data_IF_151747639895
#
_entry.id   IF_151747639895
#
_cell.length_a   1.000
_cell.length_b   1.000
_cell.length_c   1.000
_cell.angle_alpha   90.00
_cell.angle_beta   90.00
_cell.angle_gamma   90.00
#
_symmetry.space_group_name_H-M   'P 1'
#
loop_
_entity.id
_entity.type
_entity.pdbx_description
1 polymer ?
#
# COMPACT_ATOMS: atom_id res chain seq x y z
N UNK A 1 -42.87 -25.07 -43.24
CA UNK A 1 -43.44 -23.96 -43.24
C UNK A 1 -42.81 -23.27 -42.16
N UNK A 2 -42.01 -21.72 -41.94
CA UNK A 2 -41.79 -21.56 -40.66
C UNK A 2 -43.13 -21.11 -39.67
N UNK A 3 -42.68 -21.20 -38.65
CA UNK A 3 -43.55 -20.82 -37.36
C UNK A 3 -43.08 -19.57 -37.52
N UNK A 4 -43.84 -18.57 -37.04
CA UNK A 4 -43.86 -17.13 -36.94
C UNK A 4 -43.55 -17.53 -35.32
N UNK A 5 -42.35 -17.08 -34.92
CA UNK A 5 -41.82 -16.83 -33.70
C UNK A 5 -43.15 -15.34 -33.32
N UNK A 6 -43.46 -15.20 -32.02
CA UNK A 6 -44.29 -14.32 -31.28
C UNK A 6 -43.28 -13.15 -31.27
N UNK A 7 -43.64 -11.97 -30.88
CA UNK A 7 -42.94 -10.74 -30.39
C UNK A 7 -42.69 -11.18 -29.01
N UNK A 8 -43.41 -12.09 -27.91
CA UNK A 8 -43.43 -12.68 -26.41
C UNK A 8 -41.69 -13.61 -26.61
N UNK A 9 -42.21 -14.44 -27.71
CA UNK A 9 -41.10 -15.93 -27.38
C UNK A 9 -39.42 -15.47 -27.66
N UNK A 10 -39.73 -14.08 -28.70
CA UNK A 10 -38.43 -13.63 -28.56
C UNK A 10 -37.88 -12.52 -27.68
N UNK A 11 -38.71 -11.83 -26.87
CA UNK A 11 -38.39 -10.90 -26.06
C UNK A 11 -37.29 -11.99 -24.54
N UNK A 12 -38.44 -13.01 -24.43
CA UNK A 12 -38.22 -14.06 -23.38
C UNK A 12 -36.92 -14.04 -23.90
N UNK A 13 -36.28 -15.19 -25.08
CA UNK A 13 -35.04 -15.73 -25.24
C UNK A 13 -34.35 -14.36 -25.46
N UNK A 14 -34.01 -13.32 -25.73
CA UNK A 14 -33.02 -11.98 -25.37
C UNK A 14 -33.30 -11.54 -23.87
N UNK A 15 -34.22 -11.71 -22.91
CA UNK A 15 -33.89 -11.93 -21.61
C UNK A 15 -33.61 -12.75 -21.32
N UNK A 16 -32.98 -14.16 -21.71
CA UNK A 16 -32.85 -15.56 -21.27
C UNK A 16 -31.30 -15.10 -21.24
N UNK A 17 -31.10 -14.90 -22.93
CA UNK A 17 -29.23 -14.56 -23.80
C UNK A 17 -28.61 -13.71 -22.49
N UNK A 18 -29.76 -12.98 -22.11
CA UNK A 18 -28.97 -11.12 -21.08
C UNK A 18 -28.54 -11.65 -20.27
N UNK A 19 -29.65 -12.54 -19.30
CA UNK A 19 -29.37 -13.02 -17.72
C UNK A 19 -28.46 -14.78 -17.70
N UNK A 20 -28.77 -15.03 -18.49
CA UNK A 20 -27.80 -16.21 -18.65
C UNK A 20 -26.48 -16.52 -19.19
N UNK A 21 -25.89 -15.79 -20.16
CA UNK A 21 -25.15 -16.00 -20.66
C UNK A 21 -24.08 -14.54 -20.85
N UNK A 22 -24.61 -13.00 -20.56
CA UNK A 22 -23.83 -12.10 -20.54
C UNK A 22 -23.33 -11.70 -19.62
N UNK A 23 -24.73 -10.73 -18.84
CA UNK A 23 -24.51 -10.03 -17.26
C UNK A 23 -24.89 -10.66 -16.06
N UNK A 24 -25.67 -11.64 -16.41
CA UNK A 24 -25.00 -12.74 -15.21
C UNK A 24 -26.28 -12.00 -13.97
N UNK A 25 -25.45 -11.82 -12.72
CA UNK A 25 -25.83 -11.29 -11.62
C UNK A 25 -26.24 -9.57 -11.44
N UNK A 26 -26.09 -9.07 -12.65
CA UNK A 26 -25.75 -7.86 -12.92
C UNK A 26 -27.11 -7.26 -13.76
N UNK A 27 -28.42 -7.88 -13.81
CA UNK A 27 -29.72 -7.60 -13.90
C UNK A 27 -30.47 -8.11 -13.42
N UNK A 28 -31.45 -6.89 -12.99
CA UNK A 28 -32.51 -7.29 -12.14
C UNK A 28 -33.85 -7.11 -12.97
N UNK A 29 -34.61 -7.72 -12.34
CA UNK A 29 -35.96 -8.13 -12.96
C UNK A 29 -37.18 -7.32 -12.54
N UNK A 30 -37.54 -6.37 -13.12
CA UNK A 30 -38.31 -5.35 -12.11
C UNK A 30 -39.86 -5.46 -12.34
N UNK A 31 -40.00 -6.72 -13.38
CA UNK A 31 -41.54 -7.05 -13.45
C UNK A 31 -42.53 -7.69 -11.72
N UNK A 32 -43.29 -7.28 -11.32
CA UNK A 32 -43.91 -7.69 -10.43
C UNK A 32 -44.14 -9.32 -9.95
N UNK A 33 -43.49 -10.12 -8.80
CA UNK A 33 -44.10 -11.39 -8.69
C UNK A 33 -45.07 -11.87 -8.81
N UNK A 34 -45.19 -13.40 -9.34
CA UNK A 34 -46.42 -13.90 -9.18
C UNK A 34 -46.50 -14.69 -7.50
N UNK A 35 -47.38 -15.49 -7.78
CA UNK A 35 -47.54 -15.96 -6.55
C UNK A 35 -46.58 -17.65 -6.37
N UNK A 36 -45.76 -17.52 -7.37
CA UNK A 36 -45.11 -18.33 -7.27
C UNK A 36 -43.58 -17.99 -6.97
N UNK A 37 -43.75 -16.67 -6.35
CA UNK A 37 -42.30 -15.87 -6.36
C UNK A 37 -41.26 -16.06 -8.04
N UNK A 38 -41.75 -16.24 -9.03
CA UNK A 38 -41.10 -15.74 -10.66
C UNK A 38 -41.67 -14.42 -10.90
N UNK A 39 -40.89 -13.82 -11.40
CA UNK A 39 -41.67 -12.28 -12.48
C UNK A 39 -42.23 -12.44 -12.99
N UNK A 40 -43.48 -12.15 -13.18
CA UNK A 40 -44.66 -12.45 -14.44
C UNK A 40 -44.52 -12.02 -15.39
N UNK A 41 -44.50 -13.24 -16.11
CA UNK A 41 -44.32 -13.37 -17.63
C UNK A 41 -45.85 -12.43 -18.22
N UNK A 42 -46.79 -11.93 -17.68
CA UNK A 42 -47.85 -11.60 -18.12
C UNK A 42 -47.77 -9.85 -18.23
N UNK A 43 -46.94 -9.22 -17.80
CA UNK A 43 -46.54 -8.27 -17.66
C UNK A 43 -45.11 -7.70 -18.54
N UNK A 44 -45.12 -6.31 -19.46
CA UNK A 44 -43.74 -5.98 -20.21
C UNK A 44 -42.77 -6.55 -19.83
N UNK A 45 -41.80 -6.60 -20.40
CA UNK A 45 -40.15 -7.08 -20.12
C UNK A 45 -39.83 -5.58 -19.48
N UNK A 46 -39.73 -5.85 -18.20
CA UNK A 46 -38.81 -4.68 -17.38
C UNK A 46 -37.66 -4.83 -16.53
N UNK A 47 -36.42 -4.25 -17.06
CA UNK A 47 -35.52 -4.55 -16.42
C UNK A 47 -34.52 -3.59 -16.19
N UNK A 48 -33.49 -3.89 -15.19
CA UNK A 48 -32.32 -2.86 -15.06
C UNK A 48 -31.19 -3.69 -15.79
N UNK A 49 -30.17 -3.24 -15.66
CA UNK A 49 -28.52 -3.68 -16.39
C UNK A 49 -27.58 -2.76 -15.66
N UNK A 50 -26.89 -3.63 -14.51
CA UNK A 50 -25.73 -2.35 -14.27
C UNK A 50 -24.92 -2.65 -15.12
N UNK A 51 -24.16 -1.18 -15.36
CA UNK A 51 -23.51 -1.40 -16.73
C UNK A 51 -21.99 -0.73 -16.30
N UNK A 52 -20.85 -1.51 -16.63
CA UNK A 52 -19.22 -0.60 -16.40
C UNK A 52 -18.72 -0.74 -17.41
N UNK A 53 -17.51 -0.23 -17.81
CA UNK A 53 -16.49 0.34 -18.96
C UNK A 53 -16.15 -1.10 -19.35
N UNK A 54 -16.37 -1.31 -20.48
CA UNK A 54 -15.46 -2.32 -21.08
C UNK A 54 -14.10 -3.33 -20.36
N UNK A 55 -13.49 -3.94 -20.17
CA UNK A 55 -12.43 -4.18 -19.78
C UNK A 55 -11.34 -3.96 -20.92
N UNK A 56 -10.96 -2.78 -20.94
CA UNK A 56 -9.69 -2.84 -21.59
C UNK A 56 -8.00 -3.70 -21.16
N UNK A 57 -8.21 -4.62 -22.26
CA UNK A 57 -6.91 -5.35 -21.91
C UNK A 57 -5.68 -5.08 -22.18
N UNK A 58 -5.42 -3.62 -22.90
CA UNK A 58 -4.25 -3.55 -23.31
C UNK A 58 -4.18 -2.09 -22.11
N UNK A 59 -4.46 -1.65 -21.82
CA UNK A 59 -4.26 -0.61 -20.55
C UNK A 59 -4.01 -0.78 -18.84
N UNK A 60 -4.26 -2.33 -18.67
CA UNK A 60 -3.85 -2.55 -17.46
C UNK A 60 -4.34 -2.42 -15.99
N UNK A 61 -5.04 -1.13 -16.31
CA UNK A 61 -6.00 -0.80 -15.10
C UNK A 61 -7.42 -1.12 -15.32
N UNK A 62 -7.56 -1.67 -14.37
CA UNK A 62 -9.08 -2.33 -14.03
C UNK A 62 -9.51 -1.49 -12.95
N UNK A 63 -9.27 -0.58 -13.06
CA UNK A 63 -9.97 1.04 -12.47
C UNK A 63 -11.10 1.30 -13.27
N UNK A 64 -12.52 1.06 -12.54
CA UNK A 64 -13.53 1.37 -12.81
C UNK A 64 -13.76 2.26 -12.30
N UNK A 65 -14.34 3.91 -13.09
CA UNK A 65 -14.27 5.06 -12.39
C UNK A 65 -16.00 5.52 -12.73
N UNK A 66 -16.08 5.51 -13.35
CA UNK A 66 -17.69 5.42 -14.01
C UNK A 66 -18.86 4.51 -14.03
N UNK A 67 -19.91 4.35 -13.80
CA UNK A 67 -21.20 3.19 -13.88
C UNK A 67 -22.24 3.43 -14.13
N UNK A 68 -23.21 3.18 -14.82
CA UNK A 68 -24.73 2.96 -15.17
C UNK A 68 -25.32 2.49 -14.95
N UNK A 69 -26.72 2.45 -14.98
CA UNK A 69 -28.08 0.92 -14.54
C UNK A 69 -28.66 1.35 -16.03
N UNK A 70 -28.46 0.76 -16.74
CA UNK A 70 -30.09 0.91 -18.08
C UNK A 70 -30.90 0.13 -17.64
N UNK A 71 -32.33 0.99 -17.32
CA UNK A 71 -33.31 0.38 -17.19
C UNK A 71 -34.22 0.65 -18.57
N UNK A 72 -34.73 -0.53 -18.89
CA UNK A 72 -35.52 -0.80 -20.66
C UNK A 72 -36.62 -1.35 -20.17
N UNK A 73 -37.98 -1.13 -20.41
CA UNK A 73 -39.36 -1.14 -20.28
C UNK A 73 -39.70 -1.23 -21.81
N UNK A 74 -39.58 -2.66 -22.23
CA UNK A 74 -40.14 -3.33 -23.30
C UNK A 74 -41.66 -3.54 -24.08
N UNK A 75 -42.76 -2.50 -24.54
CA UNK A 75 -43.56 -2.53 -25.21
C UNK A 75 -44.31 -3.95 -25.65
N UNK A 76 -45.69 -4.71 -25.48
CA UNK A 76 -46.17 -5.61 -25.81
C UNK A 76 -45.94 -6.36 -27.57
N UNK A 77 -45.65 -4.45 -28.46
CA UNK A 77 -45.22 -4.83 -29.61
C UNK A 77 -43.34 -4.74 -29.93
N UNK A 78 -42.53 -4.61 -28.87
CA UNK A 78 -41.36 -4.55 -29.16
C UNK A 78 -41.09 -6.51 -30.05
N UNK A 79 -39.81 -5.86 -30.88
CA UNK A 79 -38.91 -5.12 -30.91
C UNK A 79 -39.59 -4.63 -31.73
N UNK A 80 -40.40 -4.59 -32.49
CA UNK A 80 -41.16 -3.49 -33.71
C UNK A 80 -41.59 -2.25 -33.40
N UNK A 81 -41.26 -2.39 -32.07
CA UNK A 81 -41.46 -0.95 -30.99
C UNK A 81 -40.63 -0.89 -30.85
N UNK A 82 -39.74 0.65 -30.67
CA UNK A 82 -38.32 0.57 -29.69
C UNK A 82 -39.38 0.51 -28.09
N UNK A 83 -38.10 0.34 -27.43
CA UNK A 83 -38.31 0.21 -25.32
C UNK A 83 -38.50 1.35 -25.11
N UNK A 84 -38.35 1.81 -24.32
CA UNK A 84 -38.82 3.01 -23.44
C UNK A 84 -36.84 2.39 -22.19
N UNK A 85 -36.23 3.82 -22.72
CA UNK A 85 -35.04 3.29 -21.95
C UNK A 85 -34.53 4.53 -21.20
N UNK A 86 -33.92 4.64 -19.87
CA UNK A 86 -33.80 5.09 -18.31
C UNK A 86 -32.48 4.95 -18.12
N UNK A 87 -31.88 6.29 -17.92
CA UNK A 87 -30.03 5.85 -17.24
C UNK A 87 -30.33 6.06 -15.95
N UNK A 88 -29.86 5.14 -14.82
CA UNK A 88 -30.29 5.40 -13.09
C UNK A 88 -28.78 5.10 -12.43
N UNK A 89 -29.11 5.39 -11.07
CA UNK A 89 -27.71 5.59 -10.32
C UNK A 89 -26.66 5.57 -11.17
N UNK A 90 -25.94 6.97 -11.84
CA UNK A 90 -24.82 7.12 -12.93
C UNK A 90 -23.82 7.96 -12.15
N UNK A 91 -22.74 7.23 -12.15
CA UNK A 91 -21.56 7.50 -11.42
C UNK A 91 -20.74 7.97 -12.18
N UNK A 92 -19.52 8.90 -12.05
CA UNK A 92 -17.91 9.59 -12.85
C UNK A 92 -18.70 10.43 -14.16
N UNK A 93 -20.04 10.28 -14.62
CA UNK A 93 -20.08 11.01 -16.00
C UNK A 93 -21.00 12.81 -15.25
N UNK A 94 -21.06 13.31 -16.27
CA UNK A 94 -21.69 14.50 -16.07
C UNK A 94 -22.92 14.52 -16.99
N UNK A 95 -23.85 15.33 -15.78
CA UNK A 95 -25.56 14.94 -16.28
C UNK A 95 -25.50 15.43 -17.97
N UNK A 96 -24.98 16.39 -18.76
CA UNK A 96 -25.17 16.84 -20.27
C UNK A 96 -24.62 15.65 -20.61
N UNK A 97 -23.68 14.37 -20.55
CA UNK A 97 -23.17 13.29 -20.90
C UNK A 97 -24.66 12.33 -21.07
N UNK A 98 -24.95 12.35 -19.92
CA UNK A 98 -26.34 11.24 -19.77
C UNK A 98 -27.34 11.95 -20.53
N UNK A 99 -27.70 13.27 -21.03
CA UNK A 99 -28.25 13.59 -21.57
C UNK A 99 -28.00 13.14 -23.42
N UNK A 100 -26.95 13.61 -23.42
CA UNK A 100 -26.20 12.85 -24.82
C UNK A 100 -26.15 11.20 -24.95
N UNK A 101 -25.79 10.91 -24.49
CA UNK A 101 -25.82 9.08 -24.02
C UNK A 101 -27.05 8.30 -24.35
N UNK A 102 -28.32 9.12 -23.64
CA UNK A 102 -29.83 8.88 -23.82
C UNK A 102 -30.25 9.28 -25.34
N UNK A 103 -29.99 10.52 -25.62
CA UNK A 103 -30.40 10.60 -27.34
C UNK A 103 -29.82 9.35 -28.36
N UNK A 104 -28.16 9.29 -27.97
CA UNK A 104 -27.96 8.28 -28.60
C UNK A 104 -28.57 6.78 -28.86
N UNK A 105 -28.69 6.17 -27.62
CA UNK A 105 -29.63 5.17 -27.20
C UNK A 105 -30.64 5.46 -27.60
N UNK A 106 -31.78 6.48 -27.80
CA UNK A 106 -32.86 6.40 -28.45
C UNK A 106 -32.92 6.88 -30.03
N UNK A 107 -31.94 7.39 -30.40
CA UNK A 107 -31.44 7.55 -31.98
C UNK A 107 -31.02 5.61 -32.80
N UNK A 108 -30.32 5.29 -32.01
CA UNK A 108 -30.11 3.71 -31.88
C UNK A 108 -30.98 2.78 -31.79
N UNK A 109 -31.50 2.72 -30.80
CA UNK A 109 -33.44 1.97 -30.59
C UNK A 109 -34.45 2.18 -31.54
N UNK A 110 -34.23 3.27 -32.14
CA UNK A 110 -35.30 3.71 -33.69
C UNK A 110 -34.88 2.97 -35.23
N UNK A 111 -33.37 3.00 -35.35
CA UNK A 111 -32.63 2.24 -36.42
C UNK A 111 -32.75 0.45 -36.11
N UNK A 112 -32.51 0.39 -34.97
CA UNK A 112 -32.83 -1.67 -34.73
C UNK A 112 -34.15 -1.93 -34.76
N UNK A 113 -35.27 -0.97 -35.20
CA UNK A 113 -36.36 -1.76 -34.90
C UNK A 113 -37.08 -2.45 -36.26
N UNK A 114 -37.33 -3.63 -35.37
CA UNK A 114 -37.59 -5.09 -36.17
C UNK A 114 -36.87 -6.40 -35.73
N UNK A 115 -35.27 -6.06 -34.80
CA UNK A 115 -34.85 -6.47 -34.36
C UNK A 115 -34.92 -6.53 -33.01
N UNK A 116 -34.45 -7.59 -32.28
CA UNK A 116 -33.86 -7.31 -30.91
C UNK A 116 -32.62 -6.59 -30.74
N UNK A 117 -32.67 -5.69 -29.30
CA UNK A 117 -31.78 -4.96 -29.66
C UNK A 117 -30.70 -4.41 -27.80
N UNK A 118 -31.61 -5.17 -26.99
CA UNK A 118 -31.48 -4.80 -25.37
C UNK A 118 -29.39 -4.89 -25.32
N UNK A 119 -29.10 -6.38 -26.35
CA UNK A 119 -27.57 -6.71 -25.99
C UNK A 119 -26.80 -5.25 -26.61
N UNK A 120 -27.41 -4.61 -28.25
CA UNK A 120 -26.58 -3.65 -28.87
C UNK A 120 -26.56 -2.31 -27.95
N UNK A 121 -27.31 -1.74 -27.28
CA UNK A 121 -27.80 -0.84 -26.76
C UNK A 121 -26.99 -0.76 -25.61
N UNK A 122 -26.79 -2.07 -24.52
CA UNK A 122 -25.80 -2.26 -23.73
C UNK A 122 -24.41 -2.06 -23.94
N UNK A 123 -23.93 -2.42 -25.15
CA UNK A 123 -22.59 -2.39 -25.95
C UNK A 123 -22.30 -1.16 -25.54
N UNK A 124 -23.44 -0.47 -26.88
CA UNK A 124 -22.97 1.11 -26.59
C UNK A 124 -23.31 1.55 -25.22
N UNK A 125 -23.90 1.75 -24.42
CA UNK A 125 -23.23 2.55 -22.87
C UNK A 125 -22.01 2.01 -22.70
N UNK A 126 -21.41 0.86 -22.96
CA UNK A 126 -20.13 -0.07 -22.13
C UNK A 126 -18.99 1.09 -23.04
N UNK A 127 -19.44 0.84 -24.56
CA UNK A 127 -18.71 1.43 -25.21
C UNK A 127 -18.42 3.43 -25.07
N UNK A 128 -19.72 4.01 -24.65
CA UNK A 128 -19.57 5.63 -24.40
C UNK A 128 -18.93 5.39 -22.55
N UNK A 129 -18.95 4.73 -22.04
CA UNK A 129 -18.44 3.98 -20.08
C UNK A 129 -16.68 4.12 -20.37
N UNK A 130 -16.24 3.58 -21.18
CA UNK A 130 -15.02 3.36 -21.44
C UNK A 130 -14.37 4.79 -22.09
N UNK A 131 -15.17 5.35 -23.64
CA UNK A 131 -14.83 6.65 -23.59
C UNK A 131 -14.52 7.94 -22.63
N UNK A 132 -15.44 7.71 -21.80
CA UNK A 132 -15.58 8.78 -20.80
C UNK A 132 -15.06 8.22 -19.02
N UNK A 133 -14.60 6.92 -18.96
CA UNK A 133 -13.83 6.41 -18.12
C UNK A 133 -12.12 6.92 -17.79
N UNK A 134 -12.65 8.38 -16.71
CA UNK A 134 -11.49 9.47 -16.35
C UNK A 134 -11.32 9.44 -15.10
N UNK A 135 -9.96 8.62 -14.46
CA UNK A 135 -9.85 8.70 -13.16
C UNK A 135 -10.98 10.36 -12.43
N UNK A 136 -10.85 10.46 -10.94
CA UNK A 136 -11.65 12.04 -10.77
C UNK A 136 -9.91 12.80 -10.81
N UNK A 137 -10.54 14.15 -11.37
CA UNK A 137 -9.44 14.78 -11.50
C UNK A 137 -8.68 14.97 -10.58
N UNK A 138 -7.31 14.49 -10.48
CA UNK A 138 -5.81 14.19 -9.26
C UNK A 138 -5.83 16.09 -9.08
N UNK A 139 -6.58 16.40 -7.99
CA UNK A 139 -6.07 17.63 -6.69
C UNK A 139 -5.87 17.11 -5.81
N UNK A 140 -6.01 15.72 -4.99
CA UNK A 140 -5.91 15.22 -3.32
C UNK A 140 -4.96 13.68 -3.79
N UNK A 141 -5.60 13.61 -4.62
CA UNK A 141 -4.80 11.75 -4.75
C UNK A 141 -3.32 12.26 -4.98
N UNK A 142 -3.31 12.20 -6.41
CA UNK A 142 -2.06 12.99 -6.58
C UNK A 142 -1.21 13.35 -5.80
N UNK A 143 -1.18 14.92 -5.75
CA UNK A 143 -0.33 15.12 -4.18
C UNK A 143 -0.33 14.30 -3.14
N UNK A 144 -1.08 13.73 -2.68
CA UNK A 144 -1.14 12.94 -1.60
C UNK A 144 0.33 11.69 -1.97
N UNK A 145 0.29 11.38 -3.11
CA UNK A 145 0.86 10.43 -3.60
C UNK A 145 2.77 11.04 -3.85
N UNK A 146 2.11 12.30 -4.41
CA UNK A 146 3.63 12.93 -4.47
C UNK A 146 4.41 13.31 -3.29
N UNK A 147 3.43 13.75 -2.45
CA UNK A 147 3.78 13.77 -0.84
C UNK A 147 4.70 13.06 -0.07
N UNK A 148 3.80 11.57 -0.65
CA UNK A 148 4.18 10.39 0.17
C UNK A 148 5.58 10.20 -0.69
N UNK A 149 6.00 9.90 -1.83
CA UNK A 149 6.90 9.70 -2.53
C UNK A 149 8.18 10.36 -1.61
N UNK A 150 8.00 12.01 -1.89
CA UNK A 150 8.98 12.95 -0.99
C UNK A 150 9.60 12.74 -0.02
N UNK A 151 8.60 12.43 1.08
CA UNK A 151 9.02 12.03 2.20
C UNK A 151 9.45 10.28 2.36
N UNK A 152 9.27 9.96 1.61
CA UNK A 152 9.99 8.26 1.27
C UNK A 152 11.65 8.58 0.55
N UNK A 153 11.85 9.68 -0.10
CA UNK A 153 12.87 10.14 -0.80
C UNK A 153 13.83 11.12 0.47
N UNK A 154 13.12 12.12 1.12
CA UNK A 154 14.03 12.64 2.44
C UNK A 154 14.62 11.26 3.31
N UNK A 155 13.55 10.55 3.60
CA UNK A 155 14.12 9.38 5.01
C UNK A 155 15.27 8.44 4.14
N UNK A 156 15.26 8.37 3.13
CA UNK A 156 16.25 7.35 2.50
C UNK A 156 17.75 8.19 2.16
N UNK A 157 17.52 9.79 1.80
CA UNK A 157 18.74 10.85 1.78
C UNK A 157 19.24 11.21 3.32
N UNK A 158 18.16 11.56 4.04
CA UNK A 158 18.63 11.24 5.56
C UNK A 158 19.31 10.01 6.31
N UNK A 159 19.20 8.88 5.72
CA UNK A 159 19.91 7.76 6.08
C UNK A 159 21.30 7.66 5.48
N UNK A 160 21.33 7.76 4.13
CA UNK A 160 22.40 7.91 2.97
C UNK A 160 22.95 9.04 4.06
N UNK A 161 22.75 10.14 4.23
CA UNK A 161 24.08 11.07 5.07
C UNK A 161 24.36 10.75 6.17
N UNK A 162 23.07 10.45 7.18
CA UNK A 162 23.81 9.99 8.65
C UNK A 162 24.76 8.51 8.33
N UNK A 163 24.48 7.73 7.14
CA UNK A 163 25.77 6.53 6.94
C UNK A 163 27.27 6.98 6.60
N UNK A 164 27.16 8.03 5.19
CA UNK A 164 27.87 8.84 4.88
C UNK A 164 29.31 10.01 6.10
N UNK A 165 28.38 10.29 7.29
CA UNK A 165 28.57 11.16 8.25
C UNK A 165 29.48 10.06 9.25
N UNK A 166 28.91 8.84 9.77
CA UNK A 166 29.69 7.64 10.13
C UNK A 166 30.73 7.37 9.67
N UNK A 167 30.43 7.02 8.24
CA UNK A 167 31.78 6.90 7.63
C UNK A 167 32.89 7.70 7.86
N UNK A 168 32.90 9.08 7.34
CA UNK A 168 33.45 9.72 7.26
C UNK A 168 34.10 10.10 8.93
N UNK A 169 33.64 10.16 9.59
CA UNK A 169 34.21 10.03 11.83
C UNK A 169 34.99 9.13 11.83
N UNK A 170 34.69 7.69 11.11
CA UNK A 170 35.32 6.26 11.31
C UNK A 170 36.65 6.62 10.88
N UNK A 171 36.70 7.07 9.65
CA UNK A 171 37.98 7.52 8.72
C UNK A 171 38.59 8.38 9.45
N UNK A 172 38.68 9.22 9.98
CA UNK A 172 39.28 10.58 10.77
C UNK A 172 39.48 10.10 11.89
N UNK A 173 38.78 8.88 12.78
CA UNK A 173 39.50 8.67 13.93
C UNK A 173 40.43 7.48 13.93
N UNK A 174 40.79 7.27 12.99
CA UNK A 174 41.54 6.04 12.34
C UNK A 174 42.87 6.63 11.80
N UNK A 175 42.32 7.37 10.79
CA UNK A 175 43.73 8.57 10.31
C UNK A 175 44.49 9.30 11.75
N UNK A 176 44.11 10.03 12.57
CA UNK A 176 44.42 10.40 14.05
C UNK A 176 44.93 9.64 14.70
N UNK A 177 44.60 8.55 15.26
CA UNK A 177 45.35 7.53 15.54
C UNK A 177 46.19 7.06 14.99
N UNK A 178 46.79 7.05 13.52
CA UNK A 178 48.02 6.69 12.46
C UNK A 178 48.86 7.51 12.58
N UNK A 179 48.13 9.05 13.10
CA UNK A 179 49.20 10.08 13.44
C UNK A 179 49.59 10.14 14.42
N UNK A 180 49.00 9.85 15.43
CA UNK A 180 49.46 9.95 16.94
C UNK A 180 50.44 8.57 17.07
N UNK A 181 50.45 7.42 15.94
CA UNK A 181 51.02 6.81 16.27
C UNK A 181 52.59 6.91 15.58
N UNK A 182 52.11 7.31 14.46
CA UNK A 182 53.88 7.71 13.70
C UNK A 182 54.38 8.53 14.43
N UNK A 183 54.14 9.63 15.16
CA UNK A 183 54.30 10.52 15.90
C UNK A 183 55.37 10.40 17.08
N UNK A 184 54.42 9.09 17.96
CA UNK A 184 55.34 8.70 19.21
C UNK A 184 56.69 7.42 18.78
N UNK A 185 56.35 7.04 17.68
CA UNK A 185 57.40 6.35 17.05
C UNK A 185 58.68 7.08 16.52
N UNK A 186 58.37 8.55 15.83
CA UNK A 186 59.80 9.45 15.39
C UNK A 186 60.13 9.58 17.13
N UNK A 187 59.43 10.27 18.00
CA UNK A 187 59.47 10.23 19.13
C UNK A 187 60.77 9.63 19.94
N UNK A 188 60.62 7.97 20.07
CA UNK A 188 61.27 7.16 20.16
C UNK A 188 62.43 6.54 20.00
N UNK A 189 62.47 6.76 18.37
CA UNK A 189 64.09 6.31 17.59
C UNK A 189 65.30 6.91 18.44
N UNK A 190 65.28 8.47 18.43
CA UNK A 190 66.43 8.97 18.91
C UNK A 190 66.56 8.77 20.20
N UNK A 191 66.02 8.24 21.03
CA UNK A 191 66.67 7.55 22.53
C UNK A 191 66.79 6.02 22.31
N UNK A 192 66.69 5.12 21.19
CA UNK A 192 67.33 3.82 20.84
C UNK A 192 68.30 3.57 20.40
N UNK A 193 69.16 4.50 19.85
CA UNK A 193 70.50 5.08 19.35
C UNK A 193 71.80 4.62 20.23
N UNK A 194 70.87 5.35 21.80
CA UNK A 194 72.05 5.86 22.65
C UNK A 194 72.22 4.74 23.67
N UNK A 195 71.59 3.30 23.79
CA UNK A 195 71.75 2.43 24.77
C UNK A 195 71.93 1.13 24.67
N UNK A 196 72.84 0.53 23.34
CA UNK A 196 73.76 -0.65 23.47
C UNK A 196 75.41 -0.20 23.75
N UNK A 197 75.46 0.04 24.51
CA UNK A 197 76.71 0.41 25.73
C UNK A 197 76.58 0.02 26.66
N UNK A 198 76.31 -0.58 27.56
CA UNK A 198 76.90 -1.19 28.76
C UNK A 198 76.76 -2.77 29.04
N UNK A 199 77.33 -3.33 30.01
CA UNK A 199 77.07 -4.85 30.37
C UNK A 199 77.60 -4.18 32.01
N UNK A 200 77.14 -5.81 32.48
CA UNK A 200 77.94 -5.68 33.93
C UNK A 200 76.86 -4.65 34.97
N UNK A 201 77.13 -4.84 36.65
CA UNK A 201 76.50 -6.15 37.19
C UNK A 201 76.34 -5.83 38.13
N UNK A 202 75.74 -7.35 39.33
CA UNK A 202 75.93 -7.22 40.59
C UNK A 202 74.65 -6.31 41.21
N UNK A 203 74.21 -6.63 42.71
CA UNK A 203 73.67 -7.75 43.34
C UNK A 203 73.68 -7.67 44.99
N UNK A 204 72.54 -8.15 45.13
CA UNK A 204 72.69 -8.35 46.99
C UNK A 204 70.90 -8.32 47.49
N UNK A 205 70.17 -9.59 47.25
CA UNK A 205 70.21 -9.74 48.61
C UNK A 205 68.77 -9.20 49.78
N UNK A 206 67.94 -9.61 49.77
CA UNK A 206 67.20 -11.10 51.17
C UNK A 206 65.71 -11.14 50.80
N UNK A 207 65.08 -11.85 50.79
CA UNK A 207 65.23 -13.04 51.16
C UNK A 207 64.19 -14.97 50.88
N UNK A 208 64.21 -15.54 51.47
CA UNK A 208 63.49 -17.08 51.08
C UNK A 208 62.21 -17.13 51.98
N UNK A 209 61.41 -17.91 51.82
CA UNK A 209 60.09 -18.67 52.49
C UNK A 209 59.23 -17.67 53.77
N UNK A 210 57.90 -18.00 53.75
CA UNK A 210 57.07 -19.09 53.35
C UNK A 210 55.47 -18.76 53.29
N UNK A 211 54.75 -19.65 52.65
CA UNK A 211 53.44 -19.92 52.41
C UNK A 211 52.62 -19.28 51.29
N UNK A 212 51.23 -19.92 50.49
CA UNK A 212 50.85 -19.72 49.54
C UNK A 212 49.45 -19.76 49.50
N UNK A 213 48.90 -18.74 50.60
CA UNK A 213 47.38 -18.89 51.20
C UNK A 213 47.22 -17.78 51.97
N UNK A 214 47.04 -17.05 51.44
CA UNK A 214 45.61 -16.10 51.68
C UNK A 214 45.96 -14.55 50.86
N UNK A 215 44.64 -14.40 49.81
CA UNK A 215 44.37 -13.97 49.02
C UNK A 215 43.70 -12.28 49.13
N UNK A 216 44.49 -11.51 49.68
CA UNK A 216 44.37 -10.15 50.29
C UNK A 216 44.00 -9.07 49.41
N UNK A 217 43.17 -9.37 47.95
CA UNK A 217 42.83 -8.26 47.31
C UNK A 217 42.08 -6.76 48.10
N UNK A 218 42.66 -6.24 48.39
CA UNK A 218 42.09 -4.36 48.30
C UNK A 218 41.47 -4.41 46.77
N UNK A 219 40.12 -4.39 46.70
CA UNK A 219 39.48 -4.45 46.13
C UNK A 219 38.93 -2.87 45.63
N UNK A 220 39.36 -2.41 44.80
CA UNK A 220 38.11 -0.93 44.82
C UNK A 220 36.82 -1.13 44.87
N UNK A 221 36.10 -1.04 45.14
CA UNK A 221 34.65 -1.20 45.99
C UNK A 221 33.92 -0.25 44.82
N UNK A 222 34.33 0.18 43.61
CA UNK A 222 34.11 1.58 42.68
C UNK A 222 34.29 0.83 41.28
N UNK A 223 33.33 0.41 40.53
CA UNK A 223 33.41 -0.01 39.37
C UNK A 223 33.31 1.58 38.45
N UNK A 224 34.90 1.60 37.40
CA UNK A 224 35.00 3.25 36.83
C UNK A 224 33.86 3.31 35.75
N UNK A 225 33.20 2.58 34.90
CA UNK A 225 32.16 2.60 34.35
C UNK A 225 30.84 2.62 34.91
N UNK A 226 30.36 2.60 35.49
CA UNK A 226 29.27 2.45 36.63
C UNK A 226 29.06 3.38 37.97
N UNK A 227 27.98 4.46 37.83
CA UNK A 227 27.56 5.28 38.92
C UNK A 227 27.29 4.30 40.31
N UNK A 228 28.20 4.56 41.60
CA UNK A 228 27.33 4.23 42.73
C UNK A 228 26.37 4.54 43.40
N UNK A 229 25.91 3.54 44.04
CA UNK A 229 24.28 3.32 44.65
C UNK A 229 23.84 5.19 44.83
N UNK A 230 22.99 4.73 43.84
CA UNK A 230 22.03 6.55 44.15
C UNK A 230 20.48 6.89 44.08
N UNK A 231 19.69 7.57 44.76
CA UNK A 231 18.38 7.50 45.29
C UNK A 231 17.83 8.49 44.45
N UNK A 232 17.15 7.86 43.75
CA UNK A 232 15.53 8.35 42.79
C UNK A 232 14.67 8.92 43.52
N UNK A 233 14.09 10.11 43.12
CA UNK A 233 12.89 10.56 44.15
C UNK A 233 12.03 10.82 42.68
N UNK A 234 11.04 9.64 42.81
CA UNK A 234 9.85 10.28 41.76
C UNK A 234 8.48 11.20 42.29
N UNK A 235 8.56 12.45 42.43
CA UNK A 235 8.11 13.32 42.85
C UNK A 235 6.33 13.26 42.18
N UNK A 236 5.92 12.75 41.42
CA UNK A 236 4.40 12.74 40.86
C UNK A 236 3.91 11.44 41.31
N UNK A 237 4.33 10.26 42.24
CA UNK A 237 3.81 9.22 42.76
C UNK A 237 4.33 9.22 44.05
N UNK A 238 5.44 10.26 44.52
CA UNK A 238 5.82 10.14 46.79
C UNK A 238 6.43 8.62 46.85
N UNK A 239 7.57 8.33 45.54
CA UNK A 239 7.94 6.78 45.82
C UNK A 239 9.60 7.33 45.87
N UNK A 240 10.51 7.00 46.70
CA UNK A 240 12.09 6.78 46.65
C UNK A 240 12.40 5.45 46.12
N UNK A 241 13.01 5.24 45.43
CA UNK A 241 13.94 3.98 44.71
C UNK A 241 15.18 4.01 44.58
N UNK A 242 16.26 3.34 45.77
CA UNK A 242 17.71 3.15 45.88
C UNK A 242 18.05 2.67 44.54
N UNK A 243 18.87 2.79 43.75
CA UNK A 243 19.45 1.74 42.87
C UNK A 243 21.21 1.46 43.64
N UNK A 244 20.98 -0.12 43.72
CA UNK A 244 21.87 -0.37 43.63
C UNK A 244 23.22 -0.43 42.91
N UNK A 245 24.79 -0.48 43.60
CA UNK A 245 25.46 -0.50 42.85
C UNK A 245 26.63 -2.00 42.37
N UNK A 246 27.08 -2.18 41.20
CA UNK A 246 27.12 -2.90 40.60
C UNK A 246 28.81 -3.61 41.80
N UNK A 247 28.04 -5.18 41.93
CA UNK A 247 29.65 -6.03 42.51
C UNK A 247 30.15 -6.43 41.35
N UNK A 248 31.50 -5.69 40.86
CA UNK A 248 31.98 -6.45 39.53
C UNK A 248 32.34 -7.85 39.92
N UNK A 249 32.15 -8.49 38.32
CA UNK A 249 32.51 -9.81 38.13
C UNK A 249 34.19 -10.01 38.64
N UNK A 250 34.01 -10.51 39.45
CA UNK A 250 35.79 -11.71 39.86
C UNK A 250 35.66 -12.83 38.81
N UNK A 251 36.41 -12.46 37.66
CA UNK A 251 36.96 -13.79 37.02
C UNK A 251 37.46 -14.76 37.62
N UNK A 252 37.17 -16.06 37.04
CA UNK A 252 37.82 -16.99 37.20
C UNK A 252 37.63 -17.87 36.32
#
# INVERSE_FOLDING_TARGET
>A
MATKESFRERQMQELEAIKQSIFGNDVEDLRPYNKENTPSQSKPTDIRIMLTPLRDSSNGSSEVYVRTKLHIICPSKYPKVAPKIFLEDTKGISDQLIEELLMELQQQSLLLRGEVMIYELAQSVQAFLLKHNKPPRGSFYDEMLQQKQQREQELLDLQKQRETLERQNRIDEVEKRKEMFKSEVKRREPRRSMSESNRHASSSESSENSSPFHRGYMYPTKCAEHRNSDNLYFHKVGRQIRRGCCLGKVDT
#
